data_IF_890585642592
#
_entry.id   IF_890585642592
#
_cell.length_a   1.000
_cell.length_b   1.000
_cell.length_c   1.000
_cell.angle_alpha   90.00
_cell.angle_beta   90.00
_cell.angle_gamma   90.00
#
_symmetry.space_group_name_H-M   'P 1'
#
loop_
_entity.id
_entity.type
_entity.pdbx_description
1 polymer ?
#
# COMPACT_ATOMS: atom_id res chain seq x y z
N UNK A 1 12.77 11.87 -10.21
CA UNK A 1 12.05 12.45 -9.61
C UNK A 1 10.75 12.18 -9.71
N UNK A 2 9.53 12.03 -8.97
CA UNK A 2 8.31 11.53 -9.72
C UNK A 2 7.33 11.84 -8.44
N UNK A 3 6.44 12.79 -9.47
CA UNK A 3 5.16 13.50 -8.95
C UNK A 3 4.38 12.68 -7.81
N UNK A 4 4.32 12.89 -7.00
CA UNK A 4 3.13 11.97 -5.56
C UNK A 4 1.79 13.24 -5.36
N UNK A 5 1.15 11.71 -4.89
CA UNK A 5 -0.60 12.73 -4.34
C UNK A 5 -0.13 13.19 -2.97
N UNK A 6 -0.48 14.59 -2.50
CA UNK A 6 -0.56 15.44 -1.72
C UNK A 6 -2.34 15.71 -1.30
N UNK A 7 -2.53 16.15 0.30
CA UNK A 7 -3.89 16.28 0.17
C UNK A 7 -4.01 17.99 0.16
N UNK A 8 -2.75 18.42 0.19
CA UNK A 8 -2.91 20.25 0.13
C UNK A 8 -2.54 20.23 -1.33
N UNK A 9 -3.19 21.58 -1.98
CA UNK A 9 -3.11 22.10 -2.91
C UNK A 9 -1.82 22.36 -3.01
N UNK A 10 -1.19 22.11 -4.44
CA UNK A 10 0.37 22.18 -5.12
C UNK A 10 0.53 21.00 -5.78
N UNK A 11 1.51 21.18 -6.61
CA UNK A 11 2.69 19.60 -7.02
C UNK A 11 3.21 19.55 -5.85
N UNK A 12 3.60 17.96 -5.83
CA UNK A 12 4.58 17.87 -5.19
C UNK A 12 5.12 16.33 -5.88
N UNK A 13 6.24 15.98 -5.67
CA UNK A 13 7.36 15.34 -6.04
C UNK A 13 8.18 14.66 -4.81
N UNK A 14 8.23 13.19 -5.56
CA UNK A 14 9.33 12.32 -4.51
C UNK A 14 10.70 12.88 -5.35
N UNK A 15 11.77 12.80 -4.77
CA UNK A 15 13.44 12.59 -4.86
C UNK A 15 14.05 11.77 -4.08
N UNK A 16 14.84 10.79 -5.22
CA UNK A 16 16.06 10.39 -4.61
C UNK A 16 16.94 10.69 -4.22
N UNK A 17 17.34 10.61 -2.88
CA UNK A 17 18.69 11.67 -2.15
C UNK A 17 19.45 10.08 -1.73
N UNK A 18 20.60 10.55 -2.57
CA UNK A 18 21.75 9.16 -2.22
C UNK A 18 22.52 9.93 -1.55
N UNK A 19 23.74 8.92 -0.64
CA UNK A 19 24.38 9.05 -0.37
C UNK A 19 24.98 10.32 0.62
N UNK A 20 23.76 10.72 1.18
CA UNK A 20 24.03 11.34 2.48
C UNK A 20 24.64 10.95 3.82
N UNK A 21 25.72 11.97 3.63
CA UNK A 21 26.37 11.38 4.89
C UNK A 21 26.26 10.89 6.18
N UNK A 22 26.36 10.04 6.84
CA UNK A 22 25.85 9.69 8.58
C UNK A 22 26.13 10.91 9.32
N UNK A 23 25.02 11.50 9.83
CA UNK A 23 25.16 12.69 10.78
C UNK A 23 25.76 14.31 9.90
N UNK A 24 25.78 14.40 8.72
CA UNK A 24 25.51 14.73 7.37
C UNK A 24 24.36 15.65 7.34
N UNK A 25 24.46 16.33 5.89
CA UNK A 25 23.71 17.07 5.25
C UNK A 25 23.89 17.01 3.81
N UNK A 26 23.13 17.14 2.87
CA UNK A 26 23.51 17.50 1.29
C UNK A 26 22.33 18.13 0.99
N UNK A 27 22.91 19.08 0.22
CA UNK A 27 21.85 20.35 -0.51
C UNK A 27 21.73 20.15 -1.87
N UNK A 28 20.39 20.07 -2.38
CA UNK A 28 19.77 20.09 -3.72
C UNK A 28 19.41 21.42 -4.23
N UNK A 29 19.95 21.63 -5.24
CA UNK A 29 19.04 22.78 -5.93
C UNK A 29 17.84 22.34 -6.15
N UNK A 30 16.53 23.15 -6.30
CA UNK A 30 15.37 22.85 -6.99
C UNK A 30 15.20 23.78 -8.57
N UNK A 31 15.47 22.68 -9.98
CA UNK A 31 15.86 23.63 -10.88
C UNK A 31 14.25 23.75 -11.36
N UNK A 32 13.58 24.71 -11.51
CA UNK A 32 12.33 24.68 -12.46
C UNK A 32 12.69 24.55 -13.52
N UNK A 33 12.01 23.34 -14.51
CA UNK A 33 12.70 22.88 -15.51
C UNK A 33 10.88 23.22 -16.26
N UNK A 34 10.91 23.63 -17.54
CA UNK A 34 9.88 23.85 -18.66
C UNK A 34 9.38 22.15 -18.92
N UNK A 35 10.28 21.71 -18.38
CA UNK A 35 10.28 20.12 -18.89
C UNK A 35 9.32 19.32 -18.21
N UNK A 36 8.52 18.40 -18.52
CA UNK A 36 7.73 17.48 -18.45
C UNK A 36 8.13 16.75 -17.18
N UNK A 37 8.14 16.53 -15.75
CA UNK A 37 8.53 15.20 -15.36
C UNK A 37 8.08 13.99 -15.66
N UNK A 38 8.89 12.83 -15.66
CA UNK A 38 8.51 11.87 -16.59
C UNK A 38 7.49 11.68 -15.72
N UNK A 39 6.07 10.88 -16.67
CA UNK A 39 4.85 10.30 -15.55
C UNK A 39 5.41 8.80 -15.12
N UNK A 40 4.52 8.02 -14.25
CA UNK A 40 4.91 6.58 -14.22
C UNK A 40 4.59 6.11 -15.25
N UNK A 41 5.06 5.23 -16.35
CA UNK A 41 4.39 4.32 -16.65
C UNK A 41 2.82 3.47 -16.22
N UNK A 42 1.62 3.10 -16.72
CA UNK A 42 0.77 2.09 -16.48
C UNK A 42 0.93 1.16 -17.40
N UNK A 43 1.33 -0.02 -16.42
CA UNK A 43 1.45 -1.19 -16.81
C UNK A 43 0.24 -2.58 -16.32
N UNK A 44 -0.05 -3.40 -17.08
CA UNK A 44 -0.77 -4.64 -16.18
C UNK A 44 0.18 -5.44 -15.59
N UNK A 45 0.17 -5.78 -14.47
CA UNK A 45 0.93 -7.38 -13.59
C UNK A 45 0.82 -8.55 -13.97
N UNK A 46 1.34 -9.04 -14.60
CA UNK A 46 1.23 -10.86 -14.80
C UNK A 46 1.35 -11.10 -14.07
N UNK A 47 0.35 -12.65 -14.15
CA UNK A 47 -0.36 -13.29 -13.14
C UNK A 47 -0.37 -12.21 -11.02
N UNK A 48 -1.03 -11.43 -11.59
CA UNK A 48 -1.17 -10.91 -10.19
C UNK A 48 0.46 -10.04 -9.24
N UNK A 49 1.40 -10.22 -9.95
CA UNK A 49 2.78 -10.13 -9.51
C UNK A 49 3.79 -8.68 -9.99
N UNK A 50 4.81 -8.45 -9.35
CA UNK A 50 5.55 -7.10 -9.07
C UNK A 50 6.78 -7.57 -8.90
N UNK A 51 8.15 -7.30 -9.32
CA UNK A 51 9.31 -7.24 -8.66
C UNK A 51 10.67 -6.60 -8.90
N UNK A 52 11.33 -6.43 -7.81
CA UNK A 52 12.66 -5.97 -8.54
C UNK A 52 13.33 -6.64 -7.85
N UNK A 53 15.26 -6.26 -7.74
CA UNK A 53 16.36 -6.76 -7.34
C UNK A 53 15.90 -7.03 -6.02
N UNK A 54 14.88 -7.02 -5.13
CA UNK A 54 14.81 -7.73 -4.00
C UNK A 54 13.68 -8.49 -3.83
N UNK A 55 12.97 -8.25 -4.12
CA UNK A 55 11.29 -8.68 -3.77
C UNK A 55 10.70 -9.21 -4.83
N UNK A 56 9.84 -10.27 -5.04
CA UNK A 56 8.67 -10.66 -5.66
C UNK A 56 7.64 -10.67 -4.98
N UNK A 57 6.44 -9.99 -5.29
CA UNK A 57 5.18 -10.03 -4.71
C UNK A 57 4.39 -10.51 -5.31
N UNK A 58 3.30 -11.27 -5.05
CA UNK A 58 1.88 -11.99 -5.29
C UNK A 58 0.95 -11.74 -5.17
N UNK A 59 -0.21 -10.96 -5.04
CA UNK A 59 -1.31 -10.33 -4.94
C UNK A 59 -2.32 -11.09 -4.87
N UNK A 60 -3.11 -11.30 -4.26
CA UNK A 60 -4.28 -11.84 -4.05
C UNK A 60 -5.47 -11.11 -4.52
N UNK A 61 -6.18 -11.93 -5.57
CA UNK A 61 -7.15 -10.93 -7.04
C UNK A 61 -8.47 -9.85 -5.83
N UNK A 62 -8.78 -11.29 -4.58
CA UNK A 62 -10.01 -11.13 -4.30
C UNK A 62 -9.93 -9.92 -2.88
N UNK A 63 -8.85 -10.42 -2.25
CA UNK A 63 -8.66 -9.30 -1.08
C UNK A 63 -7.51 -7.93 -1.31
N UNK A 64 -6.57 -7.49 -2.36
CA UNK A 64 -5.62 -7.01 -2.86
C UNK A 64 -4.56 -7.04 -2.06
N UNK A 65 -4.32 -8.17 -1.02
CA UNK A 65 -3.51 -8.25 0.17
C UNK A 65 -2.26 -9.61 -0.45
N UNK A 66 -1.25 -9.61 0.02
CA UNK A 66 -0.21 -9.49 -0.60
C UNK A 66 -0.16 -11.20 -0.30
N UNK A 67 -0.03 -11.96 -0.83
CA UNK A 67 -0.47 -13.83 -0.90
C UNK A 67 1.38 -14.06 -0.78
N UNK A 68 1.95 -13.83 -1.50
CA UNK A 68 3.59 -14.25 -1.59
C UNK A 68 3.91 -13.28 -1.21
N UNK A 69 5.71 -13.01 -0.49
CA UNK A 69 6.76 -12.08 -0.54
C UNK A 69 8.02 -12.41 -0.49
N UNK A 70 8.68 -13.10 -1.68
CA UNK A 70 10.04 -13.55 -1.40
C UNK A 70 10.90 -12.50 -1.62
N UNK A 71 11.78 -12.93 -0.36
CA UNK A 71 13.21 -12.12 -0.35
C UNK A 71 13.52 -12.61 -0.97
N UNK A 72 14.81 -11.77 -2.43
CA UNK A 72 15.04 -12.50 -3.52
C UNK A 72 16.76 -12.91 -2.86
N UNK A 73 17.48 -12.08 -1.92
CA UNK A 73 18.49 -12.09 -1.41
C UNK A 73 18.79 -13.54 -0.08
N UNK A 74 17.85 -13.55 0.05
CA UNK A 74 17.80 -14.50 1.18
C UNK A 74 16.87 -15.73 0.89
N UNK A 75 16.42 -15.82 -0.25
CA UNK A 75 15.57 -17.14 -1.09
C UNK A 75 14.30 -17.42 -0.14
N UNK A 76 14.09 -16.44 0.68
CA UNK A 76 13.03 -16.68 1.65
C UNK A 76 11.70 -16.34 1.36
N UNK A 77 10.35 -17.29 1.26
CA UNK A 77 9.19 -17.09 1.12
C UNK A 77 8.94 -16.30 2.92
N UNK A 78 8.37 -14.61 2.81
CA UNK A 78 7.95 -14.22 3.76
C UNK A 78 6.95 -14.41 4.58
N UNK A 79 6.03 -14.66 3.47
CA UNK A 79 4.65 -14.67 4.00
C UNK A 79 4.01 -16.24 3.80
N UNK A 80 3.07 -16.33 4.94
CA UNK A 80 1.68 -17.25 5.07
C UNK A 80 1.27 -17.41 4.44
N UNK A 81 0.65 -17.75 3.15
CA UNK A 81 -0.21 -18.05 2.01
C UNK A 81 -0.84 -18.53 2.18
N UNK A 82 -1.30 -19.31 3.48
CA UNK A 82 -2.17 -20.16 3.99
C UNK A 82 -2.96 -19.82 5.06
N UNK A 83 -2.45 -18.28 5.85
CA UNK A 83 -2.83 -18.25 6.98
C UNK A 83 -4.51 -16.92 5.72
N UNK A 84 -5.51 -17.26 7.18
CA UNK A 84 -6.76 -16.32 6.93
C UNK A 84 -7.17 -15.40 6.64
N UNK A 85 -5.71 -14.10 7.05
CA UNK A 85 -5.70 -12.98 6.63
C UNK A 85 -4.24 -12.91 5.91
N UNK A 86 -4.21 -12.50 4.90
CA UNK A 86 -2.69 -11.93 4.09
C UNK A 86 -2.42 -10.80 4.79
N UNK A 87 -1.03 -10.45 4.31
CA UNK A 87 -0.31 -9.67 4.53
C UNK A 87 -1.03 -8.44 3.48
N UNK A 88 -0.77 -7.25 4.41
CA UNK A 88 -1.76 -6.01 3.84
C UNK A 88 -3.13 -6.25 3.83
N UNK A 89 -4.08 -7.19 4.13
CA UNK A 89 -5.40 -7.22 4.13
C UNK A 89 -5.78 -6.34 4.75
N UNK A 90 -7.15 -5.84 4.58
CA UNK A 90 -7.93 -4.53 5.22
C UNK A 90 -8.65 -5.16 6.23
N UNK A 91 -8.39 -4.93 7.36
CA UNK A 91 -9.19 -5.86 8.45
C UNK A 91 -10.15 -4.74 8.95
N UNK A 92 -11.86 -4.77 8.86
CA UNK A 92 -12.21 -3.76 9.67
C UNK A 92 -12.93 -5.32 10.88
N UNK A 93 -12.83 -4.44 12.41
CA UNK A 93 -13.18 -5.36 13.67
C UNK A 93 -14.49 -4.31 14.25
N UNK A 94 -15.32 -5.32 14.85
CA UNK A 94 -16.42 -4.67 15.28
C UNK A 94 -16.36 -5.44 16.57
N UNK A 95 -16.72 -4.89 17.78
CA UNK A 95 -17.22 -5.00 18.67
C UNK A 95 -18.31 -5.03 19.11
N UNK A 96 -19.68 -5.49 19.14
CA UNK A 96 -20.80 -5.40 20.10
C UNK A 96 -21.13 -5.45 21.30
N UNK A 97 -21.07 -4.49 21.91
CA UNK A 97 -21.25 -4.51 23.36
C UNK A 97 -20.52 -3.04 24.17
N UNK A 98 -20.78 -2.56 25.71
CA UNK A 98 -20.18 -1.68 25.82
C UNK A 98 -19.07 -1.24 26.18
N UNK A 99 -17.69 0.11 26.83
CA UNK A 99 -16.91 0.37 27.14
C UNK A 99 -16.01 -1.12 28.39
N UNK A 100 -17.07 -1.14 28.82
CA UNK A 100 -17.29 -2.05 30.29
C UNK A 100 -16.44 -3.43 29.56
N UNK A 101 -16.68 -4.17 28.16
CA UNK A 101 -16.77 -5.22 27.76
C UNK A 101 -15.00 -5.19 27.33
N UNK A 102 -14.53 -4.54 26.64
CA UNK A 102 -13.08 -3.94 26.13
C UNK A 102 -12.16 -3.92 27.50
N UNK A 103 -13.00 -3.21 28.80
CA UNK A 103 -11.91 -3.07 29.67
C UNK A 103 -11.73 -4.59 30.64
N UNK A 104 -12.47 -5.58 30.46
CA UNK A 104 -12.50 -6.66 31.02
C UNK A 104 -12.18 -8.20 30.09
N UNK A 105 -11.52 -7.34 28.81
CA UNK A 105 -11.38 -8.51 27.62
C UNK A 105 -12.52 -9.38 27.74
N UNK A 106 -13.36 -8.88 27.73
CA UNK A 106 -14.61 -10.03 27.67
C UNK A 106 -15.60 -9.25 26.11
N UNK A 107 -14.96 -10.41 25.31
CA UNK A 107 -16.10 -9.82 23.83
C UNK A 107 -16.94 -10.91 23.47
N UNK A 108 -18.23 -10.54 23.75
CA UNK A 108 -19.59 -11.36 23.77
C UNK A 108 -19.94 -11.40 21.85
N UNK A 109 -19.37 -10.53 21.11
CA UNK A 109 -19.36 -10.53 19.97
C UNK A 109 -18.56 -9.58 18.76
N UNK A 110 -17.71 -10.51 18.54
CA UNK A 110 -16.20 -9.82 18.09
C UNK A 110 -16.21 -10.49 16.66
N UNK A 111 -16.29 -9.69 15.57
CA UNK A 111 -16.50 -10.12 14.01
C UNK A 111 -15.20 -9.24 13.66
N UNK A 112 -14.90 -10.11 12.32
CA UNK A 112 -13.76 -9.68 11.61
C UNK A 112 -14.04 -9.63 9.80
N UNK A 113 -13.97 -8.68 9.44
CA UNK A 113 -14.74 -8.83 7.72
C UNK A 113 -13.25 -7.92 7.07
N UNK A 114 -12.83 -8.60 5.76
CA UNK A 114 -12.13 -7.99 4.99
C UNK A 114 -12.48 -7.19 4.25
N UNK A 115 -12.20 -6.89 2.88
CA UNK A 115 -12.65 -5.88 1.52
C UNK A 115 -13.45 -6.87 1.05
N UNK A 116 -14.76 -6.48 0.63
CA UNK A 116 -15.17 -7.02 -0.77
C UNK A 116 -15.23 -6.48 -2.06
N UNK A 117 -15.92 -6.65 -2.81
CA UNK A 117 -16.24 -6.14 -4.44
C UNK A 117 -14.66 -5.65 -4.86
N UNK A 118 -13.52 -6.46 -4.69
CA UNK A 118 -12.53 -5.96 -4.61
C UNK A 118 -11.73 -5.68 -5.67
N UNK A 119 -11.53 -4.73 -6.73
CA UNK A 119 -11.17 -4.74 -7.74
C UNK A 119 -9.30 -4.18 -8.27
N UNK A 120 -8.92 -4.43 -9.02
CA UNK A 120 -7.82 -3.79 -9.37
C UNK A 120 -7.67 -2.78 -10.29
N UNK A 121 -7.29 -1.61 -9.99
CA UNK A 121 -7.52 -0.32 -10.37
C UNK A 121 -6.08 0.46 -10.54
N UNK A 122 -5.42 -0.36 -10.92
CA UNK A 122 -4.06 -0.20 -11.92
C UNK A 122 -2.74 -0.38 -11.04
N UNK A 123 -1.71 0.07 -11.75
CA UNK A 123 -0.18 -0.63 -11.71
C UNK A 123 0.43 0.48 -12.71
N UNK A 124 1.41 1.50 -11.85
CA UNK A 124 2.15 2.22 -12.41
C UNK A 124 3.50 1.82 -12.04
N UNK A 125 4.68 2.17 -12.76
CA UNK A 125 5.84 1.76 -12.78
C UNK A 125 7.13 3.40 -12.78
N UNK A 126 7.50 3.70 -11.72
CA UNK A 126 8.18 5.00 -12.15
C UNK A 126 9.70 4.57 -11.99
N UNK A 127 10.84 6.27 -11.71
CA UNK A 127 12.35 6.09 -11.30
C UNK A 127 12.52 5.49 -10.21
N UNK A 128 11.42 5.73 -9.04
CA UNK A 128 11.69 5.45 -7.50
C UNK A 128 10.77 4.10 -7.12
N UNK A 129 9.97 4.07 -7.63
CA UNK A 129 8.88 2.51 -7.02
C UNK A 129 7.83 2.33 -8.14
N UNK A 130 7.45 0.98 -8.14
CA UNK A 130 6.83 0.73 -8.39
C UNK A 130 5.31 0.83 -7.65
N UNK A 131 3.98 1.00 -8.35
CA UNK A 131 3.18 1.08 -7.82
C UNK A 131 1.73 -0.17 -7.60
N UNK A 132 1.00 -0.51 -7.22
CA UNK A 132 0.04 -1.68 -7.95
C UNK A 132 -1.22 -1.06 -6.61
N UNK A 133 -2.21 -0.59 -7.25
CA UNK A 133 -3.28 -0.46 -6.40
C UNK A 133 -4.38 -1.22 -7.12
N UNK A 134 -5.44 -1.26 -5.76
CA UNK A 134 -6.98 -1.86 -5.68
C UNK A 134 -7.75 -0.87 -4.84
N UNK A 135 -8.97 -1.78 -5.48
CA UNK A 135 -10.37 -0.48 -4.38
C UNK A 135 -11.16 -1.88 -4.29
N UNK A 136 -11.58 -1.66 -2.95
CA UNK A 136 -13.10 -2.59 -2.66
C UNK A 136 -13.86 -1.51 -1.71
N UNK A 137 -15.02 -2.80 -0.77
CA UNK A 137 -15.75 -1.79 0.02
C UNK A 137 -15.44 -2.82 1.31
N UNK A 138 -15.46 -1.68 2.30
CA UNK A 138 -15.72 -2.67 3.76
C UNK A 138 -16.56 -2.09 4.61
N UNK A 139 -16.99 -2.15 5.81
CA UNK A 139 -17.93 -2.28 6.82
C UNK A 139 -17.40 -1.14 7.58
N UNK A 140 -18.91 -0.45 7.86
CA UNK A 140 -18.45 1.09 8.54
C UNK A 140 -17.55 2.38 7.82
N UNK A 141 -17.32 2.17 6.06
CA UNK A 141 -17.08 2.67 5.40
C UNK A 141 -17.81 2.78 4.51
N UNK A 142 -18.00 4.39 3.87
CA UNK A 142 -18.14 4.91 3.00
C UNK A 142 -18.19 3.89 1.70
N UNK A 143 -19.47 3.65 0.90
CA UNK A 143 -19.30 2.50 0.38
C UNK A 143 -18.71 3.50 -1.33
N UNK A 144 -19.21 4.81 -1.25
CA UNK A 144 -18.96 5.58 -2.69
C UNK A 144 -17.70 6.00 -2.72
N UNK A 145 -17.02 6.05 -1.41
CA UNK A 145 -15.56 6.38 -1.72
C UNK A 145 -14.96 5.07 -1.40
N UNK A 146 -15.09 4.05 -0.78
CA UNK A 146 -14.48 2.49 -0.75
C UNK A 146 -13.24 2.70 -0.02
N UNK A 147 -12.48 1.73 -0.20
CA UNK A 147 -10.99 1.14 0.68
C UNK A 147 -10.28 1.10 -0.65
N UNK A 148 -9.78 1.97 -0.44
CA UNK A 148 -8.19 1.84 -1.69
C UNK A 148 -6.71 1.38 -1.02
N UNK A 149 -6.46 0.35 -1.09
CA UNK A 149 -5.26 0.06 -0.80
C UNK A 149 -4.01 0.13 -1.96
N UNK A 150 -2.51 0.40 -1.73
CA UNK A 150 -1.64 1.14 -3.03
C UNK A 150 -0.64 0.50 -1.51
N UNK A 151 0.15 -0.44 -2.66
CA UNK A 151 1.53 -1.25 -2.26
C UNK A 151 2.09 -0.35 -3.19
N UNK A 152 3.81 -0.13 -2.77
CA UNK A 152 4.96 0.19 -3.21
C UNK A 152 5.84 -0.22 -2.99
N UNK A 153 6.77 -0.88 -4.31
CA UNK A 153 7.81 -1.90 -3.92
C UNK A 153 8.80 -0.68 -4.53
N UNK A 154 9.68 -0.26 -3.74
CA UNK A 154 10.94 0.91 -4.28
C UNK A 154 12.00 -0.09 -4.86
N UNK A 155 12.72 0.79 -6.06
CA UNK A 155 13.68 0.26 -6.88
C UNK A 155 14.98 -0.31 -6.02
N UNK A 156 15.55 0.92 -5.72
CA UNK A 156 17.22 1.05 -5.44
C UNK A 156 16.71 0.74 -3.55
N UNK A 157 15.96 0.52 -2.79
CA UNK A 157 16.00 -0.02 -1.25
C UNK A 157 15.30 -1.01 -1.23
N UNK A 158 15.14 -1.73 -0.14
CA UNK A 158 14.54 -2.89 0.15
C UNK A 158 13.50 -2.73 0.99
N UNK A 159 12.55 -2.22 0.45
CA UNK A 159 11.37 -1.37 1.24
C UNK A 159 10.11 -1.48 0.20
N UNK A 160 9.15 -1.82 1.10
CA UNK A 160 7.57 -1.97 0.39
C UNK A 160 6.76 -1.00 1.57
N UNK A 161 5.95 -0.44 1.16
CA UNK A 161 5.02 0.82 1.29
C UNK A 161 3.82 -0.01 1.26
N UNK A 162 3.15 0.11 2.52
CA UNK A 162 1.29 -0.21 2.47
C UNK A 162 0.52 0.87 2.90
N UNK A 163 -0.09 1.62 1.78
CA UNK A 163 -1.17 2.74 1.89
C UNK A 163 -3.01 2.58 1.92
N UNK A 164 -3.03 2.84 3.12
CA UNK A 164 -4.45 2.49 3.03
C UNK A 164 -5.71 4.22 2.65
N UNK A 165 -6.30 4.35 1.77
CA UNK A 165 -7.33 4.98 2.00
C UNK A 165 -8.78 5.01 2.50
N UNK A 166 -9.18 5.42 3.57
CA UNK A 166 -11.08 4.90 3.70
C UNK A 166 -11.85 5.96 4.27
N UNK A 167 -13.01 6.06 4.14
CA UNK A 167 -14.09 7.13 4.20
C UNK A 167 -14.76 6.54 5.61
N UNK A 168 -14.40 6.98 6.76
CA UNK A 168 -15.45 6.68 7.98
C UNK A 168 -17.26 6.85 7.47
N UNK A 169 -17.86 6.07 7.55
CA UNK A 169 -19.51 6.75 7.72
C UNK A 169 -19.31 7.64 8.79
N UNK A 170 -20.15 8.59 8.94
CA UNK A 170 -21.02 9.55 9.73
C UNK A 170 -21.56 8.02 10.81
N UNK A 171 -21.62 8.52 12.15
CA UNK A 171 -22.11 7.79 13.20
C UNK A 171 -24.21 8.34 13.18
#
# INVERSE_FOLDING_TARGET
>A
VEPIRSRSEGRYYAIWADRIPAMGYKTYEVVLDEGRAAEPEAFEPADHAVENDFYRLEFDPATGGIRSLVDKELGLELVDGGAEWKLGDFIYESLEGDRHQMERKVFERYRRSGLRDVRFTGATTGDIYTTVSFRGTAEGCDPDFGVRVEVRLYNDVKRIDLHYAARRLPE
#
